data_IF_808220345482
#
_entry.id   IF_808220345482
#
_cell.length_a   1.000
_cell.length_b   1.000
_cell.length_c   1.000
_cell.angle_alpha   90.00
_cell.angle_beta   90.00
_cell.angle_gamma   90.00
#
_symmetry.space_group_name_H-M   'P 1'
#
loop_
_entity.id
_entity.type
_entity.pdbx_description
1 polymer ?
#
# COMPACT_ATOMS: atom_id res chain seq x y z
N UNK A 1 -7.70 -10.18 6.11
CA UNK A 1 -7.51 -9.09 5.35
C UNK A 1 -6.33 -10.31 4.34
N UNK A 2 -6.86 -10.37 3.02
CA UNK A 2 -5.92 -10.41 1.86
C UNK A 2 -4.60 -10.06 1.82
N UNK A 3 -3.99 -11.01 2.08
CA UNK A 3 -2.18 -10.33 2.39
C UNK A 3 -1.64 -10.91 0.80
N UNK A 4 -2.23 -11.18 0.28
CA UNK A 4 -2.01 -11.51 -1.18
C UNK A 4 -2.36 -10.67 -1.34
N UNK A 5 -1.76 -9.70 -2.83
CA UNK A 5 -2.29 -9.16 -3.55
C UNK A 5 -3.13 -9.80 -4.88
N UNK A 6 -2.95 -11.04 -5.25
CA UNK A 6 -3.38 -11.28 -6.14
C UNK A 6 -5.20 -11.40 -6.36
N UNK A 7 -5.32 -10.14 -6.76
CA UNK A 7 -6.95 -9.92 -7.08
C UNK A 7 -7.47 -10.41 -8.05
N UNK A 8 -6.67 -11.06 -9.02
CA UNK A 8 -6.69 -11.27 -10.31
C UNK A 8 -7.46 -12.70 -10.58
N UNK A 9 -6.64 -13.87 -9.70
CA UNK A 9 -7.59 -15.07 -9.41
C UNK A 9 -8.93 -14.82 -8.64
N UNK A 10 -9.47 -14.06 -8.04
CA UNK A 10 -10.27 -13.76 -6.78
C UNK A 10 -12.04 -14.06 -7.60
N UNK A 11 -12.50 -14.41 -7.20
CA UNK A 11 -13.92 -14.93 -7.65
C UNK A 11 -14.93 -13.12 -7.55
N UNK A 12 -15.74 -13.19 -8.31
CA UNK A 12 -16.57 -12.08 -7.91
C UNK A 12 -17.09 -11.72 -6.58
N UNK A 13 -17.45 -12.57 -5.96
CA UNK A 13 -17.90 -12.58 -4.36
C UNK A 13 -16.49 -12.89 -3.63
N UNK A 14 -15.75 -12.99 -4.12
CA UNK A 14 -14.63 -12.58 -3.13
C UNK A 14 -13.85 -11.89 -3.05
N UNK A 15 -14.38 -11.15 -3.94
CA UNK A 15 -14.01 -9.26 -4.31
C UNK A 15 -14.87 -8.26 -3.57
N UNK A 16 -16.08 -8.71 -3.61
CA UNK A 16 -17.34 -8.59 -2.61
C UNK A 16 -16.48 -8.26 -1.15
N UNK A 17 -16.38 -9.72 -0.62
CA UNK A 17 -16.06 -9.77 0.94
C UNK A 17 -14.73 -9.17 0.80
N UNK A 18 -13.95 -8.67 -0.12
CA UNK A 18 -12.59 -8.19 0.48
C UNK A 18 -13.18 -6.55 0.27
N UNK A 19 -14.24 -5.60 -0.39
CA UNK A 19 -14.48 -4.47 -0.37
C UNK A 19 -15.27 -4.14 0.71
N UNK A 20 -16.29 -4.98 1.39
CA UNK A 20 -17.10 -4.92 2.73
C UNK A 20 -16.07 -5.23 3.79
N UNK A 21 -14.79 -5.93 3.98
CA UNK A 21 -13.91 -5.84 4.99
C UNK A 21 -13.29 -4.75 5.07
N UNK A 22 -12.65 -4.36 4.04
CA UNK A 22 -12.23 -2.66 3.63
C UNK A 22 -13.12 -1.66 4.41
N UNK A 23 -14.17 -1.69 4.35
CA UNK A 23 -15.00 -0.52 4.85
C UNK A 23 -15.59 -0.88 5.96
N UNK A 24 -15.37 -1.79 6.81
CA UNK A 24 -15.99 -2.26 8.10
C UNK A 24 -14.33 -2.29 9.17
N UNK A 25 -13.29 -2.50 8.53
CA UNK A 25 -11.89 -2.29 9.12
C UNK A 25 -11.17 -1.31 8.86
N UNK A 26 -11.01 -0.16 7.95
CA UNK A 26 -10.94 0.72 7.23
C UNK A 26 -10.07 1.55 8.76
N UNK A 27 -11.23 2.18 8.94
CA UNK A 27 -10.90 3.03 10.37
C UNK A 27 -10.16 2.10 12.03
N UNK A 28 -10.16 0.74 12.22
CA UNK A 28 -9.48 0.28 13.21
C UNK A 28 -7.94 0.18 12.54
N UNK A 29 -7.66 -0.32 11.23
CA UNK A 29 -6.53 -0.22 10.40
C UNK A 29 -5.79 1.44 11.39
N UNK A 30 -6.54 1.98 10.81
CA UNK A 30 -5.97 3.54 11.00
C UNK A 30 -5.28 3.67 12.59
N UNK A 31 -6.56 3.40 13.27
CA UNK A 31 -5.70 3.72 14.35
C UNK A 31 -4.42 2.36 15.05
N UNK A 32 -4.46 1.42 14.50
CA UNK A 32 -3.60 0.02 14.66
C UNK A 32 -2.15 0.68 14.32
N UNK A 33 -2.52 1.44 12.95
CA UNK A 33 -1.05 2.53 12.70
C UNK A 33 -0.55 3.39 13.34
N UNK A 34 -1.29 4.30 13.76
CA UNK A 34 -1.50 5.77 14.59
C UNK A 34 -0.73 4.93 16.26
N UNK A 35 -1.56 4.36 16.61
CA UNK A 35 -0.45 3.80 17.76
C UNK A 35 0.70 2.63 17.79
N UNK A 36 0.74 2.44 16.53
CA UNK A 36 2.33 1.51 16.49
C UNK A 36 3.29 2.92 15.84
N UNK A 37 3.22 3.65 15.27
CA UNK A 37 4.08 4.96 14.68
C UNK A 37 4.57 5.41 16.37
N UNK A 38 2.95 5.41 17.32
CA UNK A 38 3.23 6.51 18.30
C UNK A 38 3.65 5.92 18.93
N UNK A 39 3.90 4.39 19.95
CA UNK A 39 4.99 3.42 20.57
C UNK A 39 6.20 3.67 20.29
N UNK A 40 6.70 3.71 18.69
CA UNK A 40 8.21 3.85 18.66
C UNK A 40 8.45 5.16 18.94
N UNK A 41 9.59 4.71 19.93
CA UNK A 41 10.63 6.01 20.42
C UNK A 41 11.09 6.59 19.04
N UNK A 42 10.93 7.71 19.74
CA UNK A 42 11.59 8.80 18.20
C UNK A 42 10.37 9.05 17.81
N UNK A 43 9.00 8.43 18.04
CA UNK A 43 7.67 8.92 16.89
C UNK A 43 7.19 9.34 17.46
N UNK A 44 6.84 9.52 18.98
CA UNK A 44 6.08 10.07 20.02
C UNK A 44 5.23 10.82 19.65
N UNK A 45 5.62 12.20 18.91
CA UNK A 45 5.38 13.14 18.20
C UNK A 45 4.55 13.37 17.14
N UNK A 46 4.37 12.41 16.33
CA UNK A 46 4.33 12.60 14.81
C UNK A 46 2.21 12.47 15.32
N UNK A 47 1.76 13.28 14.76
CA UNK A 47 0.19 13.65 14.85
C UNK A 47 -0.46 12.80 13.37
N UNK A 48 -1.23 12.10 13.29
CA UNK A 48 -2.21 12.23 12.10
C UNK A 48 -2.78 12.74 11.68
N UNK A 49 -2.40 14.23 11.87
CA UNK A 49 -3.46 14.91 11.44
C UNK A 49 -4.00 15.29 9.66
N UNK A 50 -3.65 13.92 9.32
CA UNK A 50 -4.08 13.89 7.65
C UNK A 50 -3.63 15.22 6.90
N UNK A 51 -2.46 15.89 7.33
CA UNK A 51 -1.77 16.61 5.90
C UNK A 51 -0.66 16.08 5.53
N UNK A 52 -0.31 16.50 4.31
CA UNK A 52 0.82 16.56 3.45
C UNK A 52 2.35 15.81 4.07
N UNK A 53 2.10 17.12 5.01
CA UNK A 53 3.53 16.62 5.91
C UNK A 53 3.46 15.61 6.86
N UNK A 54 2.67 15.06 7.50
CA UNK A 54 2.51 13.85 8.13
C UNK A 54 2.72 13.19 7.57
N UNK A 55 3.04 12.56 6.14
CA UNK A 55 3.73 12.01 5.43
C UNK A 55 5.32 11.80 5.67
N UNK A 56 5.88 12.65 6.02
CA UNK A 56 7.27 12.70 6.11
C UNK A 56 8.31 12.19 7.13
N UNK A 57 7.46 12.07 8.08
CA UNK A 57 7.60 11.59 9.32
C UNK A 57 7.20 9.97 9.35
N UNK A 58 5.82 9.76 8.57
CA UNK A 58 5.82 8.68 8.70
C UNK A 58 6.58 7.84 7.12
N UNK A 59 7.00 8.42 6.47
CA UNK A 59 7.94 7.77 5.66
C UNK A 59 8.75 7.02 6.26
N UNK A 60 9.77 8.13 7.04
CA UNK A 60 10.49 7.80 7.66
C UNK A 60 11.01 6.51 8.24
N UNK A 61 9.22 6.89 9.43
CA UNK A 61 9.08 5.87 10.46
C UNK A 61 9.12 4.19 9.59
N UNK A 62 8.20 4.38 8.45
CA UNK A 62 8.06 3.00 7.43
C UNK A 62 9.68 2.66 7.24
N UNK A 63 10.47 3.43 6.32
CA UNK A 63 12.10 2.98 5.80
C UNK A 63 12.21 2.00 7.12
N UNK A 64 12.30 2.43 8.40
CA UNK A 64 13.15 1.94 9.59
C UNK A 64 12.29 0.53 10.12
N UNK A 65 11.13 0.44 9.82
CA UNK A 65 10.15 -0.86 9.98
C UNK A 65 9.63 -2.02 9.15
N UNK A 66 10.47 -1.71 7.57
CA UNK A 66 10.19 -2.57 6.70
C UNK A 66 11.36 -3.73 7.01
N UNK A 67 10.46 -4.69 7.55
CA UNK A 67 11.58 -6.23 7.62
C UNK A 67 11.37 -6.82 6.59
N UNK A 68 12.21 -8.04 6.13
CA UNK A 68 12.41 -8.89 5.44
C UNK A 68 12.58 -10.08 6.18
N UNK A 69 12.33 -11.06 5.13
CA UNK A 69 12.41 -12.97 5.56
C UNK A 69 13.00 -13.55 4.63
N UNK A 70 13.66 -14.56 4.86
CA UNK A 70 14.49 -15.16 3.84
C UNK A 70 12.96 -16.26 3.29
N UNK A 71 13.14 -16.67 1.81
CA UNK A 71 12.09 -17.47 1.58
C UNK A 71 12.99 -18.76 1.82
N UNK A 72 12.44 -19.87 1.61
CA UNK A 72 12.74 -21.06 1.93
C UNK A 72 12.65 -21.94 0.47
N UNK A 73 13.41 -22.82 0.23
CA UNK A 73 13.81 -23.46 -1.26
C UNK A 73 12.76 -23.80 -2.10
N UNK A 74 11.67 -23.81 -1.75
CA UNK A 74 10.35 -24.11 -2.14
C UNK A 74 9.78 -23.37 -2.93
N UNK A 75 9.63 -21.81 -2.28
CA UNK A 75 9.19 -20.61 -2.05
C UNK A 75 9.94 -19.99 -3.43
N UNK A 76 11.28 -20.14 -3.10
CA UNK A 76 12.28 -19.47 -4.20
C UNK A 76 12.25 -20.53 -5.53
N UNK A 77 11.88 -21.50 -5.64
CA UNK A 77 11.29 -22.13 -6.81
C UNK A 77 10.72 -21.96 -7.59
N UNK A 78 9.59 -21.65 -7.01
CA UNK A 78 8.08 -20.96 -7.77
C UNK A 78 8.19 -19.79 -8.00
N UNK A 79 8.75 -18.62 -7.07
CA UNK A 79 9.54 -17.48 -7.72
C UNK A 79 9.77 -17.74 -8.79
N UNK A 80 11.20 -18.65 -9.04
CA UNK A 80 12.12 -18.67 -9.84
C UNK A 80 11.02 -19.10 -11.38
N UNK A 81 10.63 -20.36 -11.29
CA UNK A 81 9.44 -20.68 -12.21
C UNK A 81 8.31 -19.64 -12.83
N UNK A 82 8.32 -18.53 -11.76
CA UNK A 82 6.85 -17.55 -12.57
C UNK A 82 7.69 -16.48 -13.31
N UNK A 83 9.16 -16.05 -13.37
CA UNK A 83 9.94 -15.11 -14.12
C UNK A 83 10.66 -15.81 -15.20
N UNK A 84 11.23 -15.12 -16.40
CA UNK A 84 11.73 -15.67 -17.41
C UNK A 84 13.53 -15.89 -16.55
N UNK A 85 14.42 -16.68 -17.20
CA UNK A 85 15.45 -16.76 -16.62
C UNK A 85 16.90 -15.75 -16.46
N UNK A 86 16.51 -14.56 -17.38
CA UNK A 86 16.96 -13.43 -17.78
C UNK A 86 16.83 -12.20 -16.27
N UNK A 87 15.59 -12.71 -15.69
CA UNK A 87 14.94 -11.50 -14.34
C UNK A 87 15.85 -12.26 -13.01
N UNK A 88 16.74 -11.50 -12.84
CA UNK A 88 17.23 -12.13 -11.13
C UNK A 88 15.81 -11.74 -10.41
N UNK A 89 15.99 -12.75 -9.36
CA UNK A 89 14.80 -12.73 -8.43
C UNK A 89 15.81 -12.72 -7.04
N UNK A 90 15.10 -12.00 -5.63
CA UNK A 90 15.73 -12.12 -4.60
C UNK A 90 15.43 -13.11 -4.09
N UNK A 91 16.38 -13.82 -3.02
CA UNK A 91 16.25 -15.49 -1.86
C UNK A 91 15.23 -14.34 -0.47
N UNK A 92 14.56 -13.67 -0.75
CA UNK A 92 13.96 -13.02 0.23
C UNK A 92 12.88 -12.00 -0.12
N UNK A 93 11.59 -12.22 1.29
CA UNK A 93 10.52 -11.02 0.27
C UNK A 93 10.37 -10.33 1.65
N UNK A 94 9.28 -8.96 1.57
CA UNK A 94 8.90 -8.78 2.49
C UNK A 94 8.23 -9.35 3.71
N UNK A 95 7.78 -9.39 4.68
CA UNK A 95 7.43 -9.75 5.87
C UNK A 95 6.12 -9.21 5.67
N UNK A 96 5.02 -10.33 6.27
CA UNK A 96 3.46 -10.25 6.73
C UNK A 96 3.51 -9.08 7.23
N UNK A 97 4.04 -9.05 8.08
CA UNK A 97 4.02 -7.53 9.30
C UNK A 97 4.02 -6.77 8.08
N UNK A 98 5.14 -6.07 7.32
CA UNK A 98 5.85 -5.10 6.36
C UNK A 98 4.39 -5.19 5.12
N UNK A 99 4.07 -5.87 5.09
CA UNK A 99 2.60 -5.93 3.41
C UNK A 99 1.55 -5.40 4.68
N UNK A 100 0.95 -5.66 6.42
CA UNK A 100 0.46 -5.53 6.92
C UNK A 100 0.68 -3.79 7.08
N UNK A 101 1.71 -3.40 7.72
CA UNK A 101 2.00 -1.90 7.62
C UNK A 101 1.68 -1.26 6.03
N UNK A 102 2.60 -1.84 4.88
CA UNK A 102 1.98 -1.10 3.55
C UNK A 102 0.39 -0.95 3.37
N UNK A 103 -0.44 -1.88 3.44
CA UNK A 103 -1.67 -1.82 3.69
C UNK A 103 -2.19 -0.58 4.76
N UNK A 104 -2.12 -0.14 5.70
CA UNK A 104 -2.25 0.48 6.36
C UNK A 104 -1.77 1.90 6.53
N UNK A 105 -0.68 2.21 5.88
CA UNK A 105 -0.20 3.27 5.32
C UNK A 105 -0.73 3.76 3.98
N UNK A 106 -0.80 2.67 3.06
CA UNK A 106 -1.42 2.62 2.04
C UNK A 106 -3.48 3.47 2.14
N UNK A 107 -3.77 3.12 3.13
CA UNK A 107 -5.27 3.89 3.71
C UNK A 107 -4.93 5.41 4.09
N UNK A 108 -4.04 5.21 5.18
CA UNK A 108 -3.39 6.73 5.18
C UNK A 108 -2.95 7.59 4.15
N UNK A 109 -2.14 6.93 3.67
CA UNK A 109 -1.94 7.73 2.38
C UNK A 109 -3.14 8.41 1.77
N UNK A 110 -4.40 7.55 1.23
CA UNK A 110 -5.21 7.68 0.71
C UNK A 110 -6.27 8.31 1.55
N UNK A 111 -6.48 8.34 2.81
CA UNK A 111 -7.28 9.41 3.78
C UNK A 111 -6.39 11.13 3.04
N UNK A 112 -5.13 11.22 3.59
CA UNK A 112 -4.56 12.57 3.21
C UNK A 112 -5.41 13.44 1.79
N UNK A 113 -5.20 12.66 0.33
CA UNK A 113 -5.85 12.89 -0.27
C UNK A 113 -7.28 13.10 -0.60
N UNK A 114 -8.12 12.84 0.57
CA UNK A 114 -9.68 12.44 0.38
C UNK A 114 -9.99 13.71 1.57
N UNK A 115 -9.05 13.90 2.52
CA UNK A 115 -9.07 15.40 3.09
C UNK A 115 -8.73 16.25 3.23
N UNK A 116 -7.78 16.50 2.01
CA UNK A 116 -7.38 17.55 1.54
C UNK A 116 -7.84 18.28 -0.27
N UNK A 117 -8.29 17.11 -0.55
CA UNK A 117 -8.95 17.67 -1.94
C UNK A 117 -10.72 17.17 -2.21
N UNK A 118 -11.54 17.94 -2.12
CA UNK A 118 -12.65 17.70 -2.64
C UNK A 118 -13.19 16.88 -3.85
N UNK A 119 -13.93 15.90 -3.75
CA UNK A 119 -14.88 15.26 -4.64
C UNK A 119 -13.93 13.19 -5.06
N UNK A 120 -12.69 13.63 -3.74
CA UNK A 120 -12.07 12.08 -3.80
C UNK A 120 -13.08 11.31 -3.11
N UNK A 121 -12.89 9.88 -3.37
CA UNK A 121 -13.49 8.62 -2.23
C UNK A 121 -13.10 7.50 -2.92
N UNK A 122 -12.77 6.26 -2.20
CA UNK A 122 -12.93 5.33 -1.96
C UNK A 122 -14.19 4.57 -2.63
N UNK A 123 -13.29 3.77 -3.65
CA UNK A 123 -14.23 3.03 -4.88
C UNK A 123 -13.63 1.57 -4.80
N UNK A 124 -14.70 0.23 -5.11
CA UNK A 124 -14.05 -0.46 -5.70
C UNK A 124 -13.73 -0.31 -6.88
N UNK A 125 -12.80 -1.09 -7.57
CA UNK A 125 -12.30 -0.93 -8.91
C UNK A 125 -13.02 -2.37 -9.51
N UNK A 126 -13.94 -2.28 -10.17
CA UNK A 126 -14.59 -3.65 -10.96
C UNK A 126 -14.89 -3.12 -12.61
N UNK A 127 -14.19 -4.32 -12.97
CA UNK A 127 -13.51 -4.70 -14.69
C UNK A 127 -14.05 -6.11 -15.10
N UNK A 128 -14.79 -5.90 -16.67
CA UNK A 128 -14.47 -6.86 -16.88
C UNK A 128 -13.09 -7.45 -17.35
N UNK A 129 -12.54 -7.38 -17.83
CA UNK A 129 -10.72 -7.14 -18.09
C UNK A 129 -10.23 -8.31 -16.96
N UNK A 130 -9.89 -9.37 -17.14
CA UNK A 130 -8.96 -10.32 -16.22
C UNK A 130 -7.90 -9.96 -15.79
N UNK A 131 -7.13 -9.24 -16.68
CA UNK A 131 -6.37 -8.91 -16.97
C UNK A 131 -5.96 -7.47 -16.12
N UNK A 132 -6.44 -6.49 -15.94
CA UNK A 132 -6.39 -4.96 -15.31
C UNK A 132 -5.55 -5.01 -13.93
N UNK A 133 -4.69 -4.70 -13.63
CA UNK A 133 -3.87 -4.91 -12.64
C UNK A 133 -4.44 -4.40 -11.52
N UNK A 134 -5.90 -3.17 -11.43
CA UNK A 134 -6.31 -2.75 -10.32
C UNK A 134 -8.20 -3.38 -9.82
N UNK A 135 -8.16 -4.58 -10.83
CA UNK A 135 -9.18 -5.42 -10.69
C UNK A 135 -9.33 -6.07 -9.45
N UNK A 136 -10.64 -5.48 -8.75
CA UNK A 136 -10.87 -5.91 -6.94
C UNK A 136 -9.98 -5.01 -5.86
N UNK A 137 -9.23 -4.54 -6.75
CA UNK A 137 -8.52 -3.48 -5.32
C UNK A 137 -10.00 -2.19 -5.08
N UNK A 138 -9.69 -1.81 -3.62
CA UNK A 138 -9.83 -0.35 -3.50
C UNK A 138 -8.86 0.76 -3.45
N UNK A 139 -9.12 2.06 -4.43
CA UNK A 139 -8.87 3.06 -5.34
C UNK A 139 -9.14 4.30 -4.88
N UNK A 140 -8.91 5.32 -5.25
CA UNK A 140 -9.24 6.63 -4.50
C UNK A 140 -9.77 7.04 -6.42
N UNK A 141 -10.79 7.35 -6.34
CA UNK A 141 -11.81 7.87 -7.76
C UNK A 141 -11.78 9.18 -7.33
N UNK A 142 -11.33 10.31 -8.57
CA UNK A 142 -11.63 11.48 -8.92
C UNK A 142 -10.71 12.70 -9.18
N UNK A 143 -9.67 11.49 -9.53
CA UNK A 143 -8.29 12.10 -10.69
C UNK A 143 -8.89 12.52 -11.89
N UNK A 144 -9.43 13.20 -12.41
CA UNK A 144 -10.07 13.14 -13.27
C UNK A 144 -10.67 11.63 -14.43
N UNK A 145 -9.70 11.50 -15.26
CA UNK A 145 -10.06 9.79 -16.02
C UNK A 145 -8.91 8.95 -15.30
N UNK A 146 -7.96 9.35 -14.39
CA UNK A 146 -7.43 8.27 -13.72
C UNK A 146 -7.55 8.14 -12.03
N UNK A 147 -7.26 7.12 -11.61
CA UNK A 147 -7.78 6.67 -10.30
C UNK A 147 -5.99 6.44 -9.58
N UNK A 148 -6.51 6.18 -7.98
CA UNK A 148 -4.82 6.20 -7.12
C UNK A 148 -5.19 4.97 -6.37
N UNK A 149 -4.25 3.73 -6.63
CA UNK A 149 -4.13 2.84 -5.82
C UNK A 149 -3.15 2.85 -4.87
N UNK A 150 -3.93 3.51 -4.14
CA UNK A 150 -2.71 4.30 -2.78
C UNK A 150 -1.95 2.68 -1.94
N UNK A 151 -2.75 1.89 -2.00
CA UNK A 151 -2.52 0.85 -1.60
C UNK A 151 -1.42 -0.14 -2.06
N UNK A 152 -1.49 -0.24 -3.36
CA UNK A 152 -0.70 -0.78 -3.91
C UNK A 152 1.24 0.01 -4.15
N UNK A 153 0.14 0.91 -4.36
CA UNK A 153 1.66 1.76 -4.44
C UNK A 153 2.48 1.66 -3.71
N UNK A 154 1.77 2.12 -2.21
CA UNK A 154 2.81 1.72 -0.76
C UNK A 154 3.21 0.48 -1.18
N UNK A 155 2.56 -0.87 -1.19
CA UNK A 155 3.28 -1.87 -1.66
C UNK A 155 4.42 -1.96 -2.41
N UNK A 156 4.38 -1.45 -3.27
CA UNK A 156 5.75 -1.06 -4.07
C UNK A 156 7.15 -0.62 -3.25
N UNK A 157 6.43 0.40 -2.68
CA UNK A 157 7.35 1.43 -1.92
C UNK A 157 7.76 0.19 -0.80
N UNK A 158 7.25 -0.33 0.13
CA UNK A 158 7.62 -1.08 0.77
C UNK A 158 8.93 -1.93 0.23
N UNK A 159 8.76 -2.43 -1.19
CA UNK A 159 9.59 -3.68 -1.69
C UNK A 159 10.71 -2.91 -1.84
N UNK A 160 11.05 -1.39 -2.64
CA UNK A 160 11.51 -0.33 -2.72
C UNK A 160 12.59 0.05 -1.67
N UNK A 161 12.00 0.09 0.16
CA UNK A 161 12.23 0.27 0.88
C UNK A 161 13.30 -0.76 1.59
N UNK A 162 12.90 -2.04 1.10
CA UNK A 162 13.27 -3.49 1.66
C UNK A 162 15.05 -3.84 0.47
N UNK A 163 14.55 -3.16 -0.77
CA UNK A 163 15.82 -3.20 -1.40
C UNK A 163 16.70 -2.14 -1.17
N UNK A 164 16.48 -0.77 -0.74
CA UNK A 164 17.35 0.42 -0.35
C UNK A 164 17.39 0.75 -1.82
N UNK A 165 16.70 0.28 -2.61
CA UNK A 165 16.34 1.42 -3.70
C UNK A 165 15.68 2.73 -3.71
N UNK A 166 15.07 3.28 -2.67
CA UNK A 166 14.33 3.79 -2.18
C UNK A 166 14.27 4.60 -0.97
N UNK A 167 13.76 5.29 -0.10
CA UNK A 167 14.04 6.26 0.89
C UNK A 167 12.77 6.61 1.27
N UNK A 168 12.33 6.36 2.69
CA UNK A 168 11.40 7.17 3.63
C UNK A 168 10.18 8.57 2.84
N UNK A 169 11.28 9.39 2.38
CA UNK A 169 10.81 10.63 1.66
C UNK A 169 10.46 10.72 0.47
N UNK A 170 9.99 9.32 0.26
CA UNK A 170 9.45 8.81 -1.34
C UNK A 170 7.84 9.39 -0.92
N UNK A 171 7.87 9.01 -0.22
CA UNK A 171 6.10 8.84 0.79
C UNK A 171 5.59 9.76 0.50
N UNK A 172 6.21 11.24 0.88
CA UNK A 172 5.91 12.39 0.43
C UNK A 172 5.62 12.72 -0.87
N UNK A 173 7.01 12.02 -1.71
CA UNK A 173 7.02 12.91 -2.72
C UNK A 173 5.83 12.50 -3.76
N UNK A 174 5.70 11.34 -3.83
CA UNK A 174 4.52 10.43 -3.92
C UNK A 174 2.89 11.59 -4.34
N UNK A 175 2.71 11.44 -3.08
CA UNK A 175 2.06 12.61 -2.68
C UNK A 175 2.08 13.90 -3.82
N UNK A 176 2.91 14.57 -3.58
CA UNK A 176 3.33 15.64 -4.96
C UNK A 176 3.57 15.09 -6.42
N UNK A 177 3.46 13.77 -6.65
CA UNK A 177 3.18 13.96 -8.04
C UNK A 177 1.47 13.19 -8.37
N UNK A 178 0.81 12.90 -7.59
CA UNK A 178 -0.45 12.49 -7.76
C UNK A 178 -0.98 13.77 -7.24
N UNK A 179 -0.38 14.34 -6.56
CA UNK A 179 -1.31 16.09 -6.72
C UNK A 179 -1.53 16.94 -8.05
N UNK A 180 -0.71 16.41 -9.14
CA UNK A 180 -0.41 17.18 -10.43
C UNK A 180 -1.74 16.70 -10.77
N UNK A 181 -2.17 15.40 -11.01
CA UNK A 181 -3.26 14.77 -11.69
C UNK A 181 -4.19 15.35 -11.42
N UNK A 182 -4.46 16.41 -10.34
CA UNK A 182 -5.90 17.09 -9.59
C UNK A 182 -6.28 18.12 -10.06
N UNK A 183 -5.78 18.22 -11.69
CA UNK A 183 -6.27 19.46 -12.23
C UNK A 183 -6.44 20.74 -11.93
#
# INVERSE_FOLDING_TARGET
>A
MPIDYDFQSKTKEELKLYAKWFEENKESRLQELIKAVKTTKGYENWEADYSPESLKMLGKWFEENVETEKLSEEEYKEKRAAVPDYIGIQDWDITIKTRSLAVDIGIYFGEVFIKNHEGLKWEQYLTRSKYHMDKGHMVIKGFGKDMLNSIWIIYILASGLAKKTKKGTRLYELYNVWKQDLG
#
